data_IF_152538024529
#
_entry.id   IF_152538024529
#
_cell.length_a   1.000
_cell.length_b   1.000
_cell.length_c   1.000
_cell.angle_alpha   90.00
_cell.angle_beta   90.00
_cell.angle_gamma   90.00
#
_symmetry.space_group_name_H-M   'P 1'
#
loop_
_entity.id
_entity.type
_entity.pdbx_description
1 polymer ?
#
# COMPACT_ATOMS: atom_id res chain seq x y z
N UNK A 1 -9.75 -1.82 -22.52
CA UNK A 1 -8.53 -1.12 -21.55
C UNK A 1 -8.00 -2.29 -21.39
N UNK A 2 -6.41 -1.85 -22.00
CA UNK A 2 -5.18 -3.18 -21.27
C UNK A 2 -5.29 -3.60 -19.81
N UNK A 3 -5.29 -4.73 -19.79
CA UNK A 3 -5.01 -5.33 -17.93
C UNK A 3 -3.57 -5.85 -17.99
N UNK A 4 -2.76 -5.71 -16.90
CA UNK A 4 -1.39 -6.09 -16.30
C UNK A 4 -1.70 -6.71 -15.31
N UNK A 5 -0.92 -8.10 -15.88
CA UNK A 5 -0.82 -9.04 -14.49
C UNK A 5 0.98 -8.63 -13.55
N UNK A 6 0.81 -8.95 -12.10
CA UNK A 6 1.68 -9.21 -11.48
C UNK A 6 2.60 -10.69 -10.96
N UNK A 7 3.30 -11.45 -11.52
CA UNK A 7 3.30 -12.53 -11.33
C UNK A 7 5.19 -12.80 -11.30
N UNK A 8 5.51 -13.42 -10.31
CA UNK A 8 6.88 -13.70 -9.83
C UNK A 8 7.47 -11.94 -9.88
N UNK A 9 7.05 -11.25 -9.08
CA UNK A 9 7.54 -9.71 -9.29
C UNK A 9 7.55 -9.38 -10.51
N UNK A 10 7.01 -9.57 -11.37
CA UNK A 10 7.15 -9.00 -12.62
C UNK A 10 5.88 -8.88 -13.55
N UNK A 11 6.11 -7.04 -13.92
CA UNK A 11 4.44 -7.00 -14.41
C UNK A 11 4.56 -7.26 -15.79
N UNK A 12 3.44 -8.16 -16.39
CA UNK A 12 3.18 -8.45 -17.63
C UNK A 12 1.65 -7.94 -18.67
N UNK A 13 1.59 -7.80 -19.61
CA UNK A 13 0.35 -6.82 -20.59
C UNK A 13 -0.16 -8.34 -20.27
N UNK A 14 -1.72 -8.43 -19.94
CA UNK A 14 -2.52 -9.62 -20.58
C UNK A 14 -3.50 -9.32 -21.28
N UNK A 15 -3.48 -8.60 -22.47
CA UNK A 15 -4.51 -8.15 -23.17
C UNK A 15 -5.38 -9.14 -23.49
N UNK A 16 -5.29 -10.26 -23.68
CA UNK A 16 -6.25 -11.08 -24.65
C UNK A 16 -6.89 -12.13 -23.86
N UNK A 17 -6.78 -12.15 -22.50
CA UNK A 17 -6.91 -13.21 -21.61
C UNK A 17 -8.00 -12.52 -20.82
N UNK A 18 -7.36 -11.13 -19.98
CA UNK A 18 -8.08 -10.83 -19.64
C UNK A 18 -9.28 -9.78 -20.11
N UNK A 19 -10.20 -9.11 -18.44
CA UNK A 19 -10.86 -8.02 -19.28
C UNK A 19 -11.19 -7.28 -17.86
N UNK A 20 -11.55 -6.06 -18.06
CA UNK A 20 -11.91 -4.70 -16.98
C UNK A 20 -13.13 -5.66 -16.21
N UNK A 21 -12.94 -5.34 -14.98
CA UNK A 21 -13.87 -5.52 -14.06
C UNK A 21 -14.93 -3.75 -13.75
N UNK A 22 -15.57 -3.43 -14.75
CA UNK A 22 -16.09 -2.06 -14.45
C UNK A 22 -15.98 -1.30 -15.72
N UNK A 23 -16.26 -0.07 -15.48
CA UNK A 23 -15.95 1.17 -16.42
C UNK A 23 -15.17 2.13 -15.57
N UNK A 24 -13.99 2.31 -16.26
CA UNK A 24 -12.81 3.50 -15.65
C UNK A 24 -13.76 4.68 -15.47
N UNK A 25 -13.48 5.44 -14.37
CA UNK A 25 -14.13 7.15 -14.92
C UNK A 25 -12.90 8.15 -14.31
N UNK A 26 -13.21 9.56 -14.29
CA UNK A 26 -12.00 10.40 -14.09
C UNK A 26 -11.66 10.47 -12.53
N UNK A 27 -12.72 9.95 -11.68
CA UNK A 27 -12.00 9.57 -10.27
C UNK A 27 -11.52 8.18 -9.89
N UNK A 28 -11.64 7.26 -10.75
CA UNK A 28 -11.06 6.10 -10.85
C UNK A 28 -10.94 5.65 -11.80
N UNK A 29 -9.30 6.05 -12.70
CA UNK A 29 -9.48 5.83 -13.78
C UNK A 29 -8.76 4.12 -13.93
N UNK A 30 -8.56 3.80 -12.93
CA UNK A 30 -8.24 2.26 -13.03
C UNK A 30 -9.50 1.42 -12.22
N UNK A 31 -9.36 -0.04 -13.12
CA UNK A 31 -10.28 -1.16 -12.48
C UNK A 31 -9.22 -2.17 -12.28
N UNK A 32 -9.75 -3.36 -11.55
CA UNK A 32 -9.24 -4.85 -11.35
C UNK A 32 -9.74 -5.32 -12.73
N UNK A 33 -9.10 -6.36 -12.85
CA UNK A 33 -9.49 -7.33 -14.15
C UNK A 33 -9.10 -8.67 -13.96
N UNK A 34 -10.23 -9.30 -14.32
CA UNK A 34 -9.91 -11.04 -14.28
C UNK A 34 -10.05 -11.43 -15.60
N UNK A 35 -9.87 -12.86 -16.01
CA UNK A 35 -9.96 -13.74 -17.05
C UNK A 35 -11.00 -14.04 -17.69
N UNK A 36 -11.31 -13.63 -19.02
CA UNK A 36 -12.74 -13.84 -19.56
C UNK A 36 -13.34 -15.05 -19.15
N UNK A 37 -14.13 -15.24 -18.93
CA UNK A 37 -15.16 -16.53 -18.50
C UNK A 37 -15.24 -16.34 -16.99
N UNK A 38 -15.03 -15.83 -16.21
CA UNK A 38 -14.71 -15.53 -14.89
C UNK A 38 -15.50 -14.27 -14.20
N UNK A 39 -15.81 -14.78 -12.91
CA UNK A 39 -16.71 -13.61 -12.24
C UNK A 39 -15.49 -12.33 -11.50
N UNK A 40 -15.98 -11.11 -11.50
CA UNK A 40 -15.05 -10.09 -10.45
C UNK A 40 -16.20 -9.79 -9.89
N UNK A 41 -15.36 -10.00 -8.35
CA UNK A 41 -15.74 -10.26 -7.44
C UNK A 41 -15.55 -8.67 -6.31
N UNK A 42 -16.00 -8.35 -5.43
CA UNK A 42 -15.43 -7.37 -4.41
C UNK A 42 -13.76 -7.72 -3.86
N UNK A 43 -13.55 -6.58 -3.37
CA UNK A 43 -11.94 -6.45 -2.98
C UNK A 43 -10.76 -7.41 -3.91
N UNK A 44 -10.91 -6.71 -5.07
CA UNK A 44 -9.81 -7.53 -5.88
C UNK A 44 -9.86 -9.06 -5.99
N UNK A 45 -10.70 -9.54 -6.09
CA UNK A 45 -10.85 -11.18 -6.04
C UNK A 45 -11.77 -11.30 -7.54
N UNK A 46 -11.29 -12.61 -7.92
CA UNK A 46 -11.53 -13.11 -9.36
C UNK A 46 -11.95 -14.32 -8.88
N UNK A 47 -13.49 -15.04 -9.52
CA UNK A 47 -14.38 -16.45 -8.75
C UNK A 47 -13.66 -17.23 -10.40
N UNK A 48 -13.13 -17.94 -10.46
CA UNK A 48 -13.37 -18.88 -11.48
C UNK A 48 -14.44 -20.15 -11.06
N UNK A 49 -15.19 -20.29 -12.63
CA UNK A 49 -16.45 -21.43 -12.30
C UNK A 49 -16.17 -22.09 -13.32
N UNK A 50 -15.42 -23.30 -13.79
CA UNK A 50 -15.51 -24.38 -14.53
C UNK A 50 -15.64 -26.08 -14.26
N UNK A 51 -16.74 -26.66 -14.42
CA UNK A 51 -17.06 -27.71 -15.21
C UNK A 51 -16.89 -28.61 -13.57
N UNK A 52 -17.66 -27.44 -12.65
CA UNK A 52 -18.21 -28.11 -10.84
C UNK A 52 -17.04 -27.69 -10.06
N UNK A 53 -15.72 -27.75 -10.74
CA UNK A 53 -14.48 -26.77 -10.37
C UNK A 53 -14.44 -25.45 -9.90
N UNK A 54 -14.69 -24.77 -8.83
CA UNK A 54 -14.78 -23.41 -8.34
C UNK A 54 -13.39 -23.22 -7.60
N UNK A 55 -13.00 -21.68 -7.73
CA UNK A 55 -12.07 -21.22 -6.98
C UNK A 55 -11.57 -19.56 -6.93
N UNK A 56 -10.64 -18.96 -6.70
CA UNK A 56 -10.38 -17.82 -6.43
C UNK A 56 -9.12 -17.27 -6.93
N UNK A 57 -8.64 -16.15 -7.72
CA UNK A 57 -7.14 -15.82 -7.52
C UNK A 57 -7.15 -13.97 -7.25
N UNK A 58 -6.37 -13.35 -7.32
CA UNK A 58 -6.11 -11.92 -6.71
C UNK A 58 -6.36 -11.50 -8.38
N UNK A 59 -6.69 -10.07 -8.57
CA UNK A 59 -7.31 -9.54 -9.55
C UNK A 59 -5.96 -9.04 -10.55
N UNK A 60 -6.10 -8.91 -11.38
CA UNK A 60 -4.80 -7.94 -12.18
C UNK A 60 -5.74 -6.33 -12.21
N UNK A 61 -5.06 -5.69 -12.75
CA UNK A 61 -5.26 -4.90 -12.91
C UNK A 61 -4.93 -3.74 -14.35
N UNK A 62 -6.01 -2.60 -14.69
CA UNK A 62 -5.38 -1.68 -15.61
C UNK A 62 -4.55 -0.72 -15.63
N UNK A 63 -4.18 -0.49 -14.59
CA UNK A 63 -3.15 0.23 -14.40
C UNK A 63 -1.74 -0.15 -14.47
N UNK A 64 -0.59 0.11 -15.69
CA UNK A 64 0.38 -0.24 -16.11
C UNK A 64 1.60 -0.21 -15.15
N UNK A 65 1.09 0.39 -13.70
CA UNK A 65 2.35 0.30 -12.67
C UNK A 65 1.79 -0.22 -11.60
N UNK A 66 0.45 -0.98 -11.42
CA UNK A 66 -0.11 -1.80 -10.36
C UNK A 66 -0.02 -0.62 -9.37
N UNK A 67 0.12 0.09 -9.16
CA UNK A 67 0.12 1.50 -7.83
C UNK A 67 -1.08 1.85 -7.95
N UNK A 68 -1.99 2.24 -8.40
CA UNK A 68 -2.88 2.56 -7.92
C UNK A 68 -3.81 1.87 -7.12
N UNK A 69 -4.61 1.83 -5.58
CA UNK A 69 -4.94 1.66 -4.65
C UNK A 69 -6.39 0.53 -5.19
N UNK A 70 -7.10 0.75 -6.46
CA UNK A 70 -7.79 -0.50 -7.28
C UNK A 70 -6.97 -1.67 -7.44
N UNK A 71 -6.28 -1.52 -7.71
CA UNK A 71 -4.97 -3.01 -8.14
C UNK A 71 -4.29 -3.66 -6.84
N UNK A 72 -5.05 -4.89 -6.94
CA UNK A 72 -4.30 -5.98 -6.45
C UNK A 72 -3.42 -6.91 -6.36
N UNK A 73 -2.36 -6.32 -5.58
CA UNK A 73 -0.76 -6.83 -5.66
C UNK A 73 -0.17 -7.56 -4.97
N UNK A 74 -1.37 -8.48 -3.89
CA UNK A 74 -1.15 -9.19 -3.43
C UNK A 74 -0.79 -10.57 -4.44
N UNK A 75 -0.23 -11.35 -3.72
CA UNK A 75 -0.05 -12.72 -4.43
C UNK A 75 1.04 -12.17 -5.43
N UNK A 76 1.43 -10.96 -5.75
CA UNK A 76 2.12 -10.56 -7.25
C UNK A 76 3.33 -11.05 -7.18
N UNK A 77 4.23 -11.57 -6.18
CA UNK A 77 5.52 -12.13 -5.97
C UNK A 77 5.28 -13.72 -5.76
N UNK A 78 4.38 -14.30 -6.47
CA UNK A 78 4.44 -15.47 -6.28
C UNK A 78 4.08 -16.01 -7.87
N UNK A 79 4.76 -17.38 -8.32
CA UNK A 79 4.15 -17.89 -9.55
C UNK A 79 2.98 -17.45 -9.99
N UNK A 80 1.48 -17.73 -9.62
CA UNK A 80 0.48 -17.15 -9.78
C UNK A 80 -0.21 -16.92 -8.47
N UNK A 81 -1.48 -16.63 -8.85
CA UNK A 81 -2.23 -15.14 -8.14
C UNK A 81 -3.75 -15.97 -7.34
N UNK A 82 -3.53 -17.46 -7.51
CA UNK A 82 -4.63 -18.56 -6.69
C UNK A 82 -4.35 -17.98 -5.38
N UNK A 83 -5.58 -17.92 -4.91
CA UNK A 83 -6.03 -17.62 -3.59
C UNK A 83 -7.15 -18.73 -2.94
N UNK A 84 -6.67 -18.69 -1.29
CA UNK A 84 -7.34 -20.02 0.03
C UNK A 84 -8.25 -19.21 0.65
N UNK A 85 -9.25 -19.34 1.46
CA UNK A 85 -9.62 -18.49 2.38
C UNK A 85 -9.43 -19.60 3.68
N UNK A 86 -8.90 -19.28 5.37
CA UNK A 86 -8.86 -19.76 6.03
C UNK A 86 -9.87 -19.40 7.05
N UNK A 87 -10.40 -20.14 7.16
CA UNK A 87 -12.00 -19.93 8.05
C UNK A 87 -11.59 -19.64 9.81
N UNK A 88 -10.11 -20.35 10.04
CA UNK A 88 -9.79 -20.21 11.10
C UNK A 88 -9.53 -19.01 11.79
N UNK A 89 -8.05 -18.31 10.90
CA UNK A 89 -8.03 -17.08 11.16
C UNK A 89 -8.76 -16.25 10.23
N UNK A 90 -9.86 -16.40 9.30
CA UNK A 90 -10.76 -15.28 8.43
C UNK A 90 -9.88 -14.30 7.97
N UNK A 91 -8.99 -14.77 7.47
CA UNK A 91 -8.03 -14.46 6.43
C UNK A 91 -7.86 -15.31 4.93
N UNK A 92 -7.64 -14.56 3.94
CA UNK A 92 -6.93 -14.48 2.46
C UNK A 92 -5.64 -14.97 2.68
N UNK A 93 -5.58 -15.97 1.65
CA UNK A 93 -3.52 -16.80 1.56
C UNK A 93 -3.44 -16.90 -0.11
N UNK A 94 -2.34 -16.22 -0.52
CA UNK A 94 -2.12 -16.85 -1.35
C UNK A 94 -1.27 -18.11 -1.59
N UNK A 95 -1.99 -19.03 -2.67
CA UNK A 95 -1.75 -20.59 -2.80
C UNK A 95 0.03 -20.22 -2.49
N UNK A 96 0.59 -21.96 -2.47
CA UNK A 96 1.80 -22.37 -2.69
C UNK A 96 1.81 -23.08 -4.15
N UNK A 97 3.13 -23.16 -4.59
CA UNK A 97 3.09 -24.10 -6.14
C UNK A 97 4.33 -24.97 -5.48
N UNK A 98 3.74 -26.16 -6.28
CA UNK A 98 4.64 -27.15 -5.61
C UNK A 98 5.93 -26.94 -6.95
N UNK A 99 6.97 -28.24 -7.33
CA UNK A 99 7.89 -28.05 -8.09
C UNK A 99 7.53 -28.27 -9.47
N UNK A 100 6.55 -28.87 -9.45
CA UNK A 100 6.04 -29.59 -10.42
C UNK A 100 4.70 -28.36 -11.05
N UNK A 101 4.90 -27.32 -10.67
CA UNK A 101 4.22 -25.76 -11.42
C UNK A 101 2.91 -26.48 -10.78
N UNK A 102 2.45 -27.25 -9.91
CA UNK A 102 0.75 -27.36 -9.51
C UNK A 102 0.59 -26.45 -8.26
N UNK A 103 -0.62 -25.49 -8.19
CA UNK A 103 -1.03 -25.12 -6.83
C UNK A 103 -1.29 -26.10 -5.95
N UNK A 104 -1.24 -25.57 -4.71
CA UNK A 104 -1.03 -26.07 -3.48
C UNK A 104 -1.53 -25.04 -2.46
N UNK A 105 -3.10 -24.83 -2.68
CA UNK A 105 -3.70 -24.13 -1.76
C UNK A 105 -4.57 -24.66 0.23
N UNK A 106 -3.66 -25.96 -0.05
CA UNK A 106 -3.56 -26.90 1.35
C UNK A 106 -2.28 -26.31 2.41
N UNK A 107 -1.57 -25.94 1.84
CA UNK A 107 -0.51 -25.25 2.27
C UNK A 107 -0.32 -24.09 1.59
N UNK A 108 -0.81 -22.69 1.87
CA UNK A 108 -1.13 -21.59 1.84
C UNK A 108 0.50 -20.81 1.96
N UNK A 109 0.75 -19.71 1.52
CA UNK A 109 1.94 -19.06 2.00
C UNK A 109 1.72 -18.33 3.25
N UNK A 110 2.94 -17.88 3.50
CA UNK A 110 2.42 -16.75 4.39
C UNK A 110 1.92 -15.15 4.25
N UNK A 111 2.14 -15.49 3.40
CA UNK A 111 1.17 -14.06 2.36
C UNK A 111 -0.35 -14.08 2.58
N UNK A 112 -0.75 -13.07 4.48
CA UNK A 112 -2.22 -13.26 4.11
C UNK A 112 -2.68 -11.87 4.28
N UNK A 113 -4.12 -11.70 3.45
CA UNK A 113 -4.46 -10.37 3.93
C UNK A 113 -5.85 -10.31 4.26
N UNK A 114 -6.92 -9.15 4.64
CA UNK A 114 -8.30 -9.74 5.10
C UNK A 114 -8.91 -9.02 3.98
N UNK A 115 -9.93 -9.76 3.88
CA UNK A 115 -11.05 -9.12 2.74
C UNK A 115 -12.27 -10.24 3.95
N UNK A 116 -14.15 -9.87 3.00
CA UNK A 116 -15.36 -10.63 3.33
C UNK A 116 -14.85 -12.21 2.89
N UNK A 117 -15.51 -12.80 3.96
CA UNK A 117 -15.43 -14.62 3.39
C UNK A 117 -16.31 -14.92 2.14
N UNK A 118 -15.83 -15.98 1.31
CA UNK A 118 -16.28 -16.54 0.06
C UNK A 118 -17.90 -16.21 -0.48
N UNK A 119 -18.81 -16.64 1.17
CA UNK A 119 -19.66 -16.30 0.72
C UNK A 119 -20.44 -14.66 0.99
N UNK A 120 -19.62 -14.21 1.43
CA UNK A 120 -20.12 -12.21 1.52
C UNK A 120 -19.48 -11.85 0.62
N UNK A 121 -18.48 -12.04 -0.34
CA UNK A 121 -17.96 -11.53 -1.60
C UNK A 121 -19.40 -11.22 -2.39
N UNK A 122 -18.99 -9.51 -2.80
CA UNK A 122 -19.96 -9.44 -3.71
C UNK A 122 -19.57 -9.17 -5.05
N UNK A 123 -20.65 -9.98 -5.78
CA UNK A 123 -20.19 -10.17 -7.55
C UNK A 123 -20.32 -9.04 -8.31
N UNK A 124 -19.44 -8.70 -8.62
CA UNK A 124 -19.58 -7.17 -9.27
C UNK A 124 -20.18 -7.01 -10.66
N UNK A 125 -19.30 -8.23 -11.34
CA UNK A 125 -20.06 -8.53 -13.05
C UNK A 125 -19.03 -9.74 -13.44
N UNK A 126 -20.28 -10.52 -14.37
CA UNK A 126 -19.54 -11.59 -14.97
C UNK A 126 -18.68 -11.56 -16.47
N UNK A 127 -17.61 -11.67 -16.60
CA UNK A 127 -16.61 -11.77 -17.89
C UNK A 127 -17.01 -12.84 -18.94
N UNK A 128 -17.90 -12.39 -20.24
CA UNK A 128 -18.26 -13.44 -21.21
C UNK A 128 -16.97 -14.04 -21.75
N UNK A 129 -16.42 -15.09 -22.20
CA UNK A 129 -15.33 -15.33 -22.89
C UNK A 129 -15.87 -14.48 -24.64
N UNK A 130 -16.82 -14.24 -25.04
CA UNK A 130 -17.43 -13.42 -26.04
C UNK A 130 -18.54 -13.05 -25.81
N UNK A 131 -18.18 -11.56 -25.97
CA UNK A 131 -19.98 -10.47 -26.31
C UNK A 131 -19.26 -9.02 -24.85
N UNK A 132 -20.40 -8.87 -24.23
CA UNK A 132 -20.74 -7.88 -23.08
C UNK A 132 -20.77 -8.66 -21.80
N UNK A 133 -20.10 -8.04 -21.43
CA UNK A 133 -19.79 -8.30 -19.44
C UNK A 133 -21.81 -7.96 -19.15
N UNK A 134 -21.66 -8.76 -18.01
CA UNK A 134 -23.35 -9.25 -17.52
C UNK A 134 -22.86 -8.26 -16.07
N UNK A 135 -23.96 -7.63 -15.67
CA UNK A 135 -24.18 -7.39 -14.26
C UNK A 135 -24.95 -8.02 -13.54
N UNK A 136 -25.03 -8.27 -12.06
CA UNK A 136 -25.71 -8.37 -11.18
C UNK A 136 -27.21 -8.09 -11.16
N UNK A 137 -28.32 -8.19 -11.66
CA UNK A 137 -29.41 -7.42 -11.32
C UNK A 137 -29.95 -7.63 -10.13
N UNK A 138 -29.91 -6.53 -9.12
CA UNK A 138 -30.36 -6.52 -7.43
C UNK A 138 -31.70 -6.90 -7.56
N UNK A 139 -32.02 -8.71 -7.51
CA UNK A 139 -33.02 -8.85 -7.00
C UNK A 139 -33.65 -8.77 -6.08
N UNK A 140 -34.18 -7.29 -5.45
CA UNK A 140 -35.14 -6.81 -4.80
C UNK A 140 -35.56 -8.66 -3.36
N UNK A 141 -35.01 -8.82 -2.52
CA UNK A 141 -35.37 -10.18 -1.96
C UNK A 141 -36.38 -9.41 -1.43
N UNK A 142 -37.67 -9.25 -0.98
CA UNK A 142 -38.53 -8.80 0.10
C UNK A 142 -38.26 -9.58 1.24
N UNK A 143 -38.24 -8.33 2.09
CA UNK A 143 -37.74 -8.50 3.52
C UNK A 143 -39.03 -8.85 4.46
N UNK A 144 -39.19 -10.02 4.15
CA UNK A 144 -40.15 -10.54 4.68
C UNK A 144 -40.23 -10.87 6.43
N UNK A 145 -40.20 -9.43 6.67
CA UNK A 145 -40.23 -9.57 8.76
C UNK A 145 -40.14 -10.57 9.44
N UNK A 146 -40.14 -11.63 9.84
CA UNK A 146 -40.85 -12.45 10.35
C UNK A 146 -39.79 -12.52 11.82
N UNK A 147 -40.37 -11.68 13.00
CA UNK A 147 -39.82 -11.39 14.20
C UNK A 147 -39.64 -12.63 15.50
N UNK A 148 -38.24 -13.01 15.21
CA UNK A 148 -38.02 -14.22 16.02
C UNK A 148 -37.13 -13.60 16.61
N UNK A 149 -37.43 -13.24 18.39
CA UNK A 149 -36.39 -12.66 19.56
C UNK A 149 -35.91 -13.30 19.49
N UNK A 150 -33.94 -13.22 19.11
CA UNK A 150 -32.87 -13.53 19.75
C UNK A 150 -31.78 -12.71 19.99
N UNK A 151 -31.61 -12.02 21.08
CA UNK A 151 -30.62 -11.11 21.78
C UNK A 151 -29.44 -10.98 21.19
N UNK A 152 -28.67 -10.38 19.76
CA UNK A 152 -28.07 -9.57 19.07
C UNK A 152 -27.33 -8.52 18.71
N UNK A 153 -27.05 -7.92 19.38
CA UNK A 153 -26.55 -6.34 19.16
C UNK A 153 -25.54 -6.45 17.84
N UNK A 154 -26.40 -6.08 16.69
CA UNK A 154 -25.81 -6.34 15.45
C UNK A 154 -25.93 -4.64 14.94
N UNK A 155 -24.77 -4.23 15.40
CA UNK A 155 -24.58 -2.46 14.87
C UNK A 155 -24.55 -2.44 13.89
N UNK A 156 -25.61 -1.60 12.84
CA UNK A 156 -24.93 -1.48 11.30
C UNK A 156 -24.04 -1.10 10.44
N UNK A 157 -23.66 -1.29 9.70
CA UNK A 157 -22.21 -0.48 9.51
C UNK A 157 -22.25 1.03 8.99
N UNK A 158 -23.16 1.72 8.94
CA UNK A 158 -23.65 3.06 9.60
C UNK A 158 -23.33 3.71 10.65
N UNK A 159 -23.13 2.97 11.61
CA UNK A 159 -22.78 3.45 13.36
C UNK A 159 -21.08 3.07 13.49
N UNK A 160 -20.68 2.47 12.88
CA UNK A 160 -19.31 1.97 12.78
C UNK A 160 -18.13 3.02 12.44
N UNK A 161 -18.24 3.49 11.34
CA UNK A 161 -17.32 4.80 11.12
C UNK A 161 -17.63 5.76 11.72
N UNK A 162 -18.85 5.93 13.01
CA UNK A 162 -18.76 7.30 14.20
C UNK A 162 -17.93 7.39 15.06
N UNK A 163 -17.41 6.06 15.26
CA UNK A 163 -16.20 5.95 16.03
C UNK A 163 -15.09 5.47 15.68
N UNK A 164 -14.55 5.74 14.94
CA UNK A 164 -13.18 5.67 14.49
C UNK A 164 -12.63 7.34 14.55
N UNK A 165 -13.44 8.42 14.36
CA UNK A 165 -12.66 9.87 14.13
C UNK A 165 -12.91 10.23 15.64
N UNK A 166 -13.55 9.82 16.50
CA UNK A 166 -13.37 10.64 17.75
C UNK A 166 -12.42 10.47 18.39
N UNK A 167 -11.39 8.94 18.62
CA UNK A 167 -10.35 8.98 19.85
C UNK A 167 -9.22 9.69 19.01
N UNK A 168 -9.01 9.90 18.00
CA UNK A 168 -7.86 10.55 17.68
C UNK A 168 -7.70 11.94 17.61
N UNK A 169 -9.03 12.96 17.84
CA UNK A 169 -9.17 13.77 18.06
C UNK A 169 -9.19 14.72 19.74
N UNK A 170 -9.62 13.70 20.64
CA UNK A 170 -9.65 13.61 21.90
C UNK A 170 -8.05 13.56 22.82
N UNK A 171 -7.46 12.73 22.36
CA UNK A 171 -6.04 12.37 22.82
C UNK A 171 -5.08 13.17 22.20
N UNK A 172 -5.04 13.92 21.19
CA UNK A 172 -4.13 14.74 20.53
C UNK A 172 -4.61 16.43 21.37
N UNK A 173 -5.89 16.59 21.39
CA UNK A 173 -6.39 17.67 22.56
C UNK A 173 -5.58 17.75 23.73
N UNK A 174 -6.29 16.67 24.72
CA UNK A 174 -5.07 16.51 25.55
C UNK A 174 -3.84 16.33 25.96
N UNK A 175 -3.42 15.83 25.01
CA UNK A 175 -1.65 16.04 25.10
C UNK A 175 -1.24 16.93 24.55
N UNK A 176 -1.48 18.36 23.88
CA UNK A 176 -1.36 19.46 23.28
C UNK A 176 -1.41 20.33 24.69
N UNK A 177 -3.21 20.47 25.46
CA UNK A 177 -3.02 21.14 26.60
C UNK A 177 -2.42 20.67 27.90
N UNK A 178 -2.05 19.09 28.18
CA UNK A 178 -1.02 18.91 29.02
C UNK A 178 0.60 19.51 28.71
N UNK A 179 1.19 19.21 27.71
CA UNK A 179 2.11 19.78 27.41
C UNK A 179 2.24 21.37 27.33
N UNK A 180 1.29 22.17 26.89
CA UNK A 180 1.33 23.75 27.27
C UNK A 180 1.35 23.94 28.30
N UNK A 181 0.41 23.41 29.65
CA UNK A 181 0.98 23.77 30.67
C UNK A 181 1.67 23.23 31.32
N UNK A 182 2.74 22.27 30.81
CA UNK A 182 3.84 21.73 31.50
C UNK A 182 5.07 22.71 31.07
N UNK A 183 5.28 23.31 29.73
CA UNK A 183 6.09 24.19 30.14
C UNK A 183 5.67 25.46 30.09
N UNK A 184 4.33 25.69 30.44
CA UNK A 184 4.33 27.46 30.61
C UNK A 184 4.38 27.29 32.21
N UNK A 185 4.48 26.10 33.20
CA UNK A 185 4.87 26.52 34.44
C UNK A 185 6.92 26.20 34.46
N UNK A 186 7.60 25.96 33.84
CA UNK A 186 8.88 25.62 33.46
C UNK A 186 9.19 27.18 33.02
N UNK A 187 8.67 28.13 33.76
CA UNK A 187 9.69 29.91 33.09
C UNK A 187 10.90 29.48 34.53
N UNK A 188 11.68 29.41 34.03
CA UNK A 188 13.30 29.43 34.48
C UNK A 188 12.84 31.30 35.10
N UNK A 189 13.33 31.26 36.35
CA UNK A 189 13.79 32.70 37.01
C UNK A 189 14.92 33.25 36.14
N UNK A 190 15.03 34.55 35.80
CA UNK A 190 15.69 35.56 35.14
C UNK A 190 16.73 35.65 35.88
N UNK A 191 17.50 35.20 36.02
CA UNK A 191 19.04 35.99 36.45
C UNK A 191 19.47 36.65 35.41
N UNK A 192 19.53 37.93 36.16
CA UNK A 192 19.66 39.44 35.00
C UNK A 192 21.00 39.63 35.55
N UNK A 193 22.71 39.95 34.46
CA UNK A 193 23.37 40.73 34.61
C UNK A 193 24.27 39.91 35.52
N UNK A 194 25.82 40.30 35.00
CA UNK A 194 26.59 41.17 34.93
C UNK A 194 28.11 41.40 34.48
N UNK A 195 28.07 42.09 33.69
CA UNK A 195 29.30 42.72 32.68
C UNK A 195 30.93 42.38 33.81
N UNK A 196 31.61 41.82 33.52
CA UNK A 196 33.11 43.00 33.51
C UNK A 196 34.81 42.32 32.53
N UNK A 197 35.06 42.51 31.93
CA UNK A 197 36.08 42.78 30.65
C UNK A 197 37.69 42.83 31.85
N UNK A 198 38.95 42.93 30.98
CA UNK A 198 40.21 43.88 31.68
C UNK A 198 41.13 42.80 32.55
N UNK A 199 42.23 42.49 32.26
CA UNK A 199 43.15 42.90 31.42
C UNK A 199 44.24 41.86 31.65
N UNK A 200 46.12 42.05 31.05
CA UNK A 200 46.97 42.29 31.38
C UNK A 200 47.93 40.94 31.47
N UNK A 201 48.86 40.58 30.76
CA UNK A 201 50.48 39.90 30.44
C UNK A 201 50.83 40.82 31.43
N UNK A 202 52.67 40.26 31.45
CA UNK A 202 53.77 40.08 30.34
C UNK A 202 54.70 39.49 31.45
N UNK A 203 54.74 38.83 29.85
CA UNK A 203 56.76 38.45 30.04
C UNK A 203 57.97 37.68 30.96
N UNK A 204 58.44 36.89 30.07
CA UNK A 204 59.55 36.55 30.01
C UNK A 204 60.13 34.90 29.43
N UNK A 205 60.54 35.25 27.74
CA UNK A 205 62.23 35.54 26.89
C UNK A 205 62.54 34.04 27.19
N UNK A 206 62.66 33.70 25.71
CA UNK A 206 64.32 32.95 25.35
C UNK A 206 63.81 32.37 23.91
N UNK A 207 64.76 32.50 23.19
CA UNK A 207 64.55 32.84 21.81
C UNK A 207 65.40 31.49 20.96
N UNK A 208 65.30 31.92 19.14
CA UNK A 208 65.70 31.41 18.20
C UNK A 208 65.25 29.80 17.72
N UNK A 209 64.56 29.28 16.77
CA UNK A 209 64.79 30.11 15.32
C UNK A 209 63.60 30.09 14.95
N UNK A 210 62.95 31.23 13.86
CA UNK A 210 63.63 31.23 12.55
C UNK A 210 63.52 30.38 11.62
N UNK A 211 62.20 30.12 10.70
CA UNK A 211 61.71 31.29 9.80
C UNK A 211 61.06 30.95 8.47
N UNK A 212 59.76 31.97 8.40
CA UNK A 212 59.01 32.57 7.28
C UNK A 212 58.28 31.12 7.16
N UNK A 213 56.96 30.82 6.56
CA UNK A 213 55.89 32.24 6.20
C UNK A 213 55.55 32.11 4.49
N UNK A 214 55.32 32.00 3.99
CA UNK A 214 53.76 32.66 3.77
C UNK A 214 53.57 31.56 2.55
N UNK A 215 52.58 31.35 1.58
CA UNK A 215 51.14 31.62 2.11
C UNK A 215 50.49 31.38 0.70
N UNK A 216 48.79 31.64 1.10
CA UNK A 216 47.85 32.00 0.00
C UNK A 216 47.33 30.59 -1.16
N UNK A 217 45.74 30.46 -1.00
CA UNK A 217 44.78 30.31 -1.67
C UNK A 217 45.16 29.01 -2.89
N UNK A 218 44.07 28.49 -3.21
CA UNK A 218 43.05 28.97 -3.86
C UNK A 218 41.70 27.76 -3.97
N UNK A 219 40.56 27.73 -3.53
CA UNK A 219 39.31 27.82 -4.11
C UNK A 219 39.47 26.72 -5.44
N UNK A 220 38.60 26.10 -5.77
CA UNK A 220 37.51 25.87 -6.19
C UNK A 220 37.55 25.02 -8.09
N UNK A 221 36.92 24.40 -8.19
CA UNK A 221 36.39 23.58 -8.99
C UNK A 221 37.05 22.53 -9.63
N UNK A 222 36.58 21.18 -9.45
CA UNK A 222 36.77 20.06 -11.44
C UNK A 222 35.50 19.75 -11.54
N UNK A 223 35.18 20.75 -12.58
CA UNK A 223 34.43 20.38 -13.38
C UNK A 223 34.96 20.41 -14.62
N UNK A 224 35.08 18.84 -15.92
CA UNK A 224 35.50 18.97 -16.76
C UNK A 224 35.37 17.52 -17.36
N UNK A 225 34.25 18.07 -18.50
CA UNK A 225 34.05 16.72 -19.27
C UNK A 225 34.83 16.34 -20.60
N UNK A 226 34.84 15.58 -21.15
CA UNK A 226 35.35 14.83 -22.86
C UNK A 226 36.38 14.30 -22.88
N UNK A 227 36.86 13.84 -23.92
CA UNK A 227 36.31 13.07 -25.30
C UNK A 227 36.23 11.61 -25.30
N UNK A 228 36.05 10.60 -26.05
CA UNK A 228 36.02 9.73 -26.84
C UNK A 228 37.06 10.17 -28.32
N UNK A 229 38.12 9.04 -28.73
CA UNK A 229 38.06 9.01 -30.23
C UNK A 229 37.60 7.48 -30.77
N UNK A 230 37.12 7.80 -31.64
CA UNK A 230 37.32 7.08 -33.08
C UNK A 230 37.83 5.51 -33.79
N UNK A 231 37.17 5.54 -34.22
CA UNK A 231 37.67 3.90 -35.42
C UNK A 231 38.56 4.00 -35.88
N UNK A 232 39.53 2.89 -36.22
CA UNK A 232 40.11 2.47 -37.65
C UNK A 232 41.12 1.68 -37.58
N UNK A 233 40.99 0.34 -37.96
CA UNK A 233 41.53 -0.53 -38.68
C UNK A 233 41.11 -1.94 -38.44
#
# INVERSE_FOLDING_TARGET
>A
MPCYTLHSGKISSNFDVDSACGVANSTHPYVQCCVKGDYCMSNGICQYQNNGVSGYYAADCTDPTLQDPACMTRCGGHEFSDLTYDESSGLWACCSYNSDGKKNCSNPTDEKFPAPMPSDLATIQYLPTTGTPSYPTATASDVTSTQSSSSGSHIGAGAAAGIGVGVGAGVFLIAITGAFWYFRRRKPPQSQQSSKPTSFQPLWVGPEAETHQLDSQQRAELGKPEPRPHELA
#
